data_IF_962739182467
#
_entry.id   IF_962739182467
#
_cell.length_a   1.000
_cell.length_b   1.000
_cell.length_c   1.000
_cell.angle_alpha   90.00
_cell.angle_beta   90.00
_cell.angle_gamma   90.00
#
_symmetry.space_group_name_H-M   'P 1'
#
loop_
_entity.id
_entity.type
_entity.pdbx_description
1 polymer ?
#
# COMPACT_ATOMS: atom_id res chain seq x y z
N UNK A 1 -20.66 16.92 -16.34
CA UNK A 1 -19.32 17.67 -15.69
C UNK A 1 -18.59 17.04 -13.71
N UNK A 2 -17.48 17.11 -13.93
CA UNK A 2 -16.82 16.47 -12.96
C UNK A 2 -16.88 17.48 -11.87
N UNK A 3 -16.75 17.16 -10.43
CA UNK A 3 -16.51 18.01 -9.28
C UNK A 3 -16.00 18.86 -8.91
N UNK A 4 -14.94 18.63 -9.76
CA UNK A 4 -13.70 19.61 -10.28
C UNK A 4 -14.36 21.31 -11.12
N UNK A 5 -14.75 20.24 -12.13
CA UNK A 5 -15.22 21.81 -12.81
C UNK A 5 -16.63 22.70 -11.99
N UNK A 6 -17.64 22.07 -11.38
CA UNK A 6 -18.46 22.42 -10.68
C UNK A 6 -17.93 23.25 -9.97
N UNK A 7 -16.79 23.23 -8.87
CA UNK A 7 -16.52 23.74 -7.62
C UNK A 7 -15.72 25.03 -8.38
N UNK A 8 -14.89 24.88 -9.64
CA UNK A 8 -13.98 26.19 -10.46
C UNK A 8 -14.97 27.07 -10.43
N UNK A 9 -16.58 26.73 -10.90
CA UNK A 9 -17.36 27.39 -11.50
C UNK A 9 -18.31 27.90 -10.27
N UNK A 10 -18.52 27.53 -9.22
CA UNK A 10 -18.38 28.19 -7.89
C UNK A 10 -17.98 29.10 -7.49
N UNK A 11 -16.56 29.31 -7.95
CA UNK A 11 -15.27 30.20 -7.37
C UNK A 11 -15.69 31.02 -7.86
N UNK A 12 -16.09 30.63 -9.45
CA UNK A 12 -15.93 32.24 -10.56
C UNK A 12 -17.21 32.81 -10.20
N UNK A 13 -18.04 32.20 -9.56
CA UNK A 13 -19.07 33.15 -9.48
C UNK A 13 -19.33 33.82 -7.97
N UNK A 14 -18.09 33.85 -6.97
CA UNK A 14 -18.40 34.23 -5.52
C UNK A 14 -18.00 35.73 -5.49
N UNK A 15 -18.47 36.59 -4.74
CA UNK A 15 -18.26 37.69 -4.30
C UNK A 15 -16.71 38.08 -4.08
N UNK A 16 -16.09 39.24 -4.55
CA UNK A 16 -14.78 39.30 -3.97
C UNK A 16 -14.55 39.32 -2.62
N UNK A 17 -15.68 39.83 -1.73
CA UNK A 17 -16.06 39.80 -0.40
C UNK A 17 -15.24 38.64 0.42
N UNK A 18 -15.41 37.74 -0.33
CA UNK A 18 -15.61 36.50 -0.40
C UNK A 18 -14.19 35.37 -0.45
N UNK A 19 -13.55 36.18 -1.39
CA UNK A 19 -11.91 35.71 -1.69
C UNK A 19 -10.62 35.59 -0.81
N UNK A 20 -10.82 36.25 0.25
CA UNK A 20 -10.02 36.58 1.87
C UNK A 20 -9.99 35.37 2.66
N UNK A 21 -11.31 34.68 2.25
CA UNK A 21 -11.72 33.43 3.34
C UNK A 21 -11.41 31.99 2.59
N UNK A 22 -12.01 32.39 1.20
CA UNK A 22 -11.30 31.41 0.76
C UNK A 22 -10.03 31.07 0.34
N UNK A 23 -9.10 32.14 0.50
CA UNK A 23 -7.64 32.10 0.91
C UNK A 23 -7.00 31.19 1.79
N UNK A 24 -7.70 31.80 2.71
CA UNK A 24 -7.37 31.31 3.88
C UNK A 24 -7.63 29.39 3.86
N UNK A 25 -8.52 29.72 3.69
CA UNK A 25 -9.06 27.74 3.56
C UNK A 25 -8.20 27.19 2.83
N UNK A 26 -8.24 27.36 1.56
CA UNK A 26 -7.13 26.87 0.80
C UNK A 26 -5.66 26.91 1.40
N UNK A 27 -5.29 27.97 2.35
CA UNK A 27 -4.00 27.86 2.88
C UNK A 27 -3.83 27.31 4.06
N UNK A 28 -4.80 26.52 4.63
CA UNK A 28 -5.63 25.89 5.60
C UNK A 28 -5.47 24.41 4.94
N UNK A 29 -6.07 23.67 4.28
CA UNK A 29 -5.71 22.88 3.27
C UNK A 29 -4.77 22.37 2.74
N UNK A 30 -3.92 23.62 2.36
CA UNK A 30 -2.34 23.26 1.80
C UNK A 30 -1.65 22.92 3.28
N UNK A 31 -1.46 23.64 4.00
CA UNK A 31 -1.04 23.55 5.35
C UNK A 31 -1.05 22.01 6.14
N UNK A 32 -2.61 21.62 6.30
CA UNK A 32 -2.93 20.53 6.72
C UNK A 32 -2.48 19.14 5.45
N UNK A 33 -2.54 19.42 4.36
CA UNK A 33 -1.98 18.66 3.46
C UNK A 33 -0.39 18.06 3.59
N UNK A 34 0.72 19.52 3.81
CA UNK A 34 1.91 19.34 3.71
C UNK A 34 2.28 18.66 4.90
N UNK A 35 1.30 18.35 6.26
CA UNK A 35 1.69 18.02 7.24
C UNK A 35 1.40 16.12 7.06
N UNK A 36 0.66 16.07 6.47
CA UNK A 36 -0.07 14.72 6.19
C UNK A 36 1.05 14.16 4.94
N UNK A 37 1.68 14.65 3.99
CA UNK A 37 2.45 14.30 3.14
C UNK A 37 4.06 13.82 4.02
N UNK A 38 4.51 15.18 4.81
CA UNK A 38 5.51 14.72 5.27
C UNK A 38 5.08 13.20 6.13
N UNK A 39 5.98 12.36 5.06
CA UNK A 39 5.45 11.10 5.48
C UNK A 39 5.21 10.97 7.03
N UNK A 40 4.61 9.63 7.67
CA UNK A 40 5.17 9.38 8.94
C UNK A 40 6.80 8.73 8.38
N UNK A 41 7.75 9.63 8.65
CA UNK A 41 9.04 8.98 9.13
C UNK A 41 8.64 7.89 9.95
N UNK A 42 8.91 6.49 9.39
CA UNK A 42 8.41 4.96 9.95
C UNK A 42 10.05 5.13 10.74
N UNK A 43 10.00 5.11 12.04
CA UNK A 43 11.10 5.58 13.04
C UNK A 43 12.23 4.51 12.45
N UNK A 44 13.27 5.01 11.98
CA UNK A 44 14.49 4.08 11.63
C UNK A 44 14.70 2.49 12.22
N UNK A 45 14.01 2.80 13.50
CA UNK A 45 13.97 1.37 14.35
C UNK A 45 12.63 0.17 13.58
N UNK A 46 11.76 0.74 13.15
CA UNK A 46 10.98 0.15 12.20
C UNK A 46 11.42 -0.54 11.56
N UNK A 47 11.91 0.38 10.52
CA UNK A 47 12.52 -0.12 9.03
C UNK A 47 14.01 -0.77 9.37
N UNK A 48 14.70 -0.44 10.31
CA UNK A 48 15.50 -1.62 10.83
C UNK A 48 15.31 -3.06 11.18
N UNK A 49 14.39 -3.13 12.19
CA UNK A 49 13.51 -4.59 12.32
C UNK A 49 12.89 -5.27 11.30
N UNK A 50 11.99 -4.56 10.32
CA UNK A 50 11.88 -5.04 9.25
C UNK A 50 12.71 -5.77 8.16
N UNK A 51 13.88 -5.20 8.00
CA UNK A 51 14.93 -5.27 7.09
C UNK A 51 15.94 -7.21 7.94
N UNK A 52 16.12 -6.20 9.15
CA UNK A 52 16.71 -7.68 10.31
C UNK A 52 15.57 -8.95 10.17
N UNK A 53 14.25 -8.54 10.43
CA UNK A 53 13.21 -9.75 10.10
C UNK A 53 13.39 -10.61 8.56
N UNK A 54 13.58 -10.02 7.52
CA UNK A 54 13.70 -10.18 6.67
C UNK A 54 15.12 -11.23 5.82
N UNK A 55 16.02 -10.61 6.79
CA UNK A 55 17.49 -11.50 6.35
C UNK A 55 17.23 -12.48 7.46
N UNK A 56 16.51 -13.10 8.12
CA UNK A 56 16.64 -14.01 9.14
C UNK A 56 15.37 -15.00 8.57
N UNK A 57 14.41 -14.55 7.82
CA UNK A 57 13.64 -15.50 6.78
C UNK A 57 14.44 -16.16 6.14
N UNK A 58 14.76 -15.51 5.33
CA UNK A 58 15.27 -15.48 3.82
C UNK A 58 16.21 -16.72 3.78
N UNK A 59 17.39 -16.85 5.24
CA UNK A 59 18.19 -17.60 5.64
C UNK A 59 17.51 -18.57 6.40
N UNK A 60 16.24 -18.82 6.27
CA UNK A 60 15.73 -20.37 6.98
C UNK A 60 15.67 -20.98 5.93
N UNK A 61 16.60 -21.86 5.92
CA UNK A 61 16.75 -23.26 5.16
C UNK A 61 15.28 -23.71 5.62
N UNK A 62 14.45 -23.89 4.64
CA UNK A 62 13.04 -24.95 4.41
C UNK A 62 13.60 -26.18 4.42
N UNK A 63 14.01 -26.75 5.96
CA UNK A 63 14.16 -28.07 5.97
C UNK A 63 12.62 -29.27 5.34
N UNK A 64 12.95 -29.64 4.54
CA UNK A 64 12.05 -30.62 4.11
C UNK A 64 12.38 -31.90 5.02
N UNK A 65 12.14 -31.94 6.20
CA UNK A 65 12.33 -32.86 6.78
C UNK A 65 10.88 -33.59 7.24
N UNK A 66 10.14 -33.59 6.31
CA UNK A 66 8.84 -34.12 6.33
C UNK A 66 9.57 -35.59 5.16
N UNK A 67 9.01 -36.72 5.57
CA UNK A 67 8.69 -37.37 5.04
C UNK A 67 7.85 -37.05 3.68
N UNK A 68 8.15 -37.63 2.77
CA UNK A 68 7.34 -36.74 1.81
C UNK A 68 5.78 -37.53 2.27
N UNK A 69 4.48 -36.49 2.61
CA UNK A 69 3.45 -36.64 2.94
C UNK A 69 2.83 -37.52 2.33
N UNK A 70 1.64 -38.64 2.85
CA UNK A 70 0.98 -39.91 1.82
C UNK A 70 -0.04 -38.60 1.30
N UNK A 71 -0.24 -36.97 1.50
CA UNK A 71 -0.90 -36.26 0.70
C UNK A 71 -0.22 -35.70 -0.66
N UNK A 72 1.08 -35.59 -0.38
CA UNK A 72 2.01 -34.99 -1.61
C UNK A 72 2.12 -36.38 -2.65
N UNK A 73 2.45 -37.33 -2.09
CA UNK A 73 2.21 -38.26 -3.19
C UNK A 73 1.23 -38.69 -4.16
N UNK A 74 0.18 -38.95 -3.30
CA UNK A 74 -1.41 -38.98 -3.76
C UNK A 74 -1.38 -37.63 -4.96
N UNK A 75 -1.44 -36.50 -4.62
CA UNK A 75 -1.25 -35.58 -5.22
C UNK A 75 -0.44 -35.93 -6.75
N UNK A 76 0.72 -36.32 -6.46
CA UNK A 76 1.59 -36.41 -7.33
C UNK A 76 0.92 -37.82 -8.72
N UNK A 77 0.41 -38.37 -8.05
CA UNK A 77 -0.07 -39.73 -8.66
C UNK A 77 -1.15 -38.75 -9.44
N UNK A 78 -2.05 -38.10 -8.66
CA UNK A 78 -3.35 -37.76 -9.83
C UNK A 78 -2.95 -36.32 -11.11
N UNK A 79 -1.67 -35.78 -10.76
CA UNK A 79 -1.08 -35.27 -11.35
C UNK A 79 -0.43 -35.92 -13.09
N UNK A 80 0.14 -37.05 -12.51
CA UNK A 80 0.61 -37.97 -13.85
C UNK A 80 -0.38 -38.74 -14.53
N UNK A 81 -1.66 -39.10 -13.46
CA UNK A 81 -2.85 -39.74 -14.20
C UNK A 81 -3.26 -38.57 -15.46
N UNK A 82 -3.26 -37.43 -14.95
CA UNK A 82 -4.28 -36.13 -15.82
C UNK A 82 -2.50 -36.09 -17.32
N UNK A 83 -1.33 -36.83 -17.42
CA UNK A 83 -0.86 -37.24 -18.41
C UNK A 83 0.26 -35.35 -17.94
N UNK A 84 0.03 -34.76 -17.12
CA UNK A 84 1.02 -33.53 -16.72
C UNK A 84 2.31 -34.33 -16.14
N UNK A 85 3.57 -34.64 -16.40
CA UNK A 85 4.56 -35.04 -16.07
C UNK A 85 5.25 -33.56 -15.49
N UNK A 86 5.52 -33.71 -13.90
CA UNK A 86 6.33 -32.54 -13.46
C UNK A 86 7.42 -32.99 -13.00
#
# INVERSE_FOLDING_TARGET
MTIREIAIAKLQELPESFLPEVSEFIDFVMHKHQNRIAQPKIPDDIAKAWAKWFEEVDRLEVTTNQPESEYQQLLLNKYRQQGLEL
#
